data_IF_162478676585
#
_entry.id   IF_162478676585
#
_cell.length_a   1.000
_cell.length_b   1.000
_cell.length_c   1.000
_cell.angle_alpha   90.00
_cell.angle_beta   90.00
_cell.angle_gamma   90.00
#
_symmetry.space_group_name_H-M   'P 1'
#
loop_
_entity.id
_entity.type
_entity.pdbx_description
1 polymer ?
#
# COMPACT_ATOMS: atom_id res chain seq x y z
N UNK A 1 -0.88 6.58 3.66
CA UNK A 1 -0.32 5.50 2.26
C UNK A 1 -0.83 4.90 1.38
N UNK A 2 -1.65 3.93 2.26
CA UNK A 2 -2.85 2.94 1.73
C UNK A 2 -3.86 3.46 0.74
N UNK A 3 -4.18 4.39 0.83
CA UNK A 3 -5.22 4.94 0.18
C UNK A 3 -4.93 5.62 -1.30
N UNK A 4 -3.63 5.80 -1.12
CA UNK A 4 -3.34 6.85 -2.39
C UNK A 4 -2.83 5.36 -3.41
N UNK A 5 -2.56 4.48 -2.88
CA UNK A 5 -1.86 2.89 -3.97
C UNK A 5 -3.48 2.38 -4.00
N UNK A 6 -4.50 2.30 -3.52
CA UNK A 6 -6.10 2.00 -4.26
C UNK A 6 -6.70 3.00 -4.90
N UNK A 7 -6.68 4.44 -4.68
CA UNK A 7 -6.81 4.79 -5.95
C UNK A 7 -5.90 5.14 -7.33
N UNK A 8 -4.53 4.96 -6.86
CA UNK A 8 -3.60 4.29 -7.84
C UNK A 8 -4.06 3.38 -9.04
N UNK A 9 -4.61 2.15 -8.32
CA UNK A 9 -5.15 1.03 -8.74
C UNK A 9 -6.13 1.13 -9.69
N UNK A 10 -7.32 1.94 -9.38
CA UNK A 10 -8.37 2.31 -9.66
C UNK A 10 -7.80 3.07 -10.92
N UNK A 11 -7.03 4.24 -11.02
CA UNK A 11 -6.57 4.85 -12.34
C UNK A 11 -5.60 3.39 -13.33
N UNK A 12 -4.92 2.65 -12.79
CA UNK A 12 -4.53 1.87 -13.55
C UNK A 12 -5.41 1.05 -14.34
N UNK A 13 -6.34 0.52 -13.83
CA UNK A 13 -7.46 -0.38 -14.25
C UNK A 13 -8.10 0.52 -15.39
N UNK A 14 -8.78 1.91 -14.82
CA UNK A 14 -9.18 2.76 -15.94
C UNK A 14 -8.54 2.80 -17.03
N UNK A 15 -6.89 2.99 -17.21
CA UNK A 15 -6.06 3.67 -17.84
C UNK A 15 -5.69 1.95 -19.00
N UNK A 16 -5.85 0.72 -18.14
CA UNK A 16 -5.74 -0.45 -18.84
C UNK A 16 -6.99 -0.83 -19.97
N UNK A 17 -8.44 -0.42 -19.13
CA UNK A 17 -9.53 -0.86 -19.71
C UNK A 17 -9.63 0.16 -21.08
N UNK A 18 -9.30 1.58 -20.83
CA UNK A 18 -9.54 2.25 -21.75
C UNK A 18 -8.65 2.35 -22.73
N UNK A 19 -7.73 1.89 -22.19
CA UNK A 19 -6.00 1.83 -23.87
C UNK A 19 -6.46 0.90 -24.61
N UNK A 20 -6.82 -0.57 -23.79
CA UNK A 20 -7.30 -2.09 -24.29
C UNK A 20 -8.35 -1.26 -25.49
N UNK A 21 -9.49 -0.82 -25.41
CA UNK A 21 -10.39 -0.70 -25.86
C UNK A 21 -10.40 0.65 -27.21
N UNK A 22 -9.11 1.71 -26.86
CA UNK A 22 -9.31 2.65 -27.86
C UNK A 22 -7.30 3.13 -27.08
N UNK A 23 -6.61 2.65 -27.92
CA UNK A 23 -5.23 2.82 -27.45
C UNK A 23 -4.25 4.08 -27.75
N UNK A 24 -5.31 5.07 -27.99
CA UNK A 24 -4.86 6.30 -28.85
C UNK A 24 -5.29 7.22 -27.81
N UNK A 25 -6.51 6.64 -26.92
CA UNK A 25 -6.79 7.53 -25.70
C UNK A 25 -5.50 7.83 -24.49
N UNK A 26 -5.39 6.86 -24.02
CA UNK A 26 -3.82 7.31 -23.01
C UNK A 26 -2.66 7.58 -23.76
N UNK A 27 -2.49 7.12 -25.10
CA UNK A 27 -1.04 7.22 -25.58
C UNK A 27 -1.67 8.35 -27.13
N UNK A 28 -2.25 9.20 -26.55
CA UNK A 28 -2.85 10.44 -27.50
C UNK A 28 -1.42 11.10 -27.97
N UNK A 29 -0.51 10.85 -27.73
CA UNK A 29 0.72 11.41 -28.32
C UNK A 29 1.58 10.84 -29.29
N UNK A 30 1.40 9.21 -29.52
CA UNK A 30 2.08 8.39 -30.31
C UNK A 30 1.44 8.37 -31.82
N UNK A 31 2.03 8.46 -33.21
CA UNK A 31 1.18 8.67 -34.27
C UNK A 31 0.95 6.80 -34.31
N UNK A 32 1.17 5.98 -33.91
CA UNK A 32 0.63 4.72 -33.91
C UNK A 32 0.87 3.71 -32.70
N UNK A 33 -0.21 3.62 -31.97
CA UNK A 33 -0.46 3.48 -30.50
C UNK A 33 -0.77 1.98 -30.72
N UNK A 34 0.62 0.87 -30.43
CA UNK A 34 0.00 -0.31 -30.44
C UNK A 34 -0.72 -0.82 -29.23
N UNK A 35 -1.87 -1.54 -28.99
CA UNK A 35 -2.19 -2.52 -28.03
C UNK A 35 -0.89 -3.33 -26.90
N UNK A 36 0.22 -3.46 -27.53
CA UNK A 36 1.40 -3.98 -26.64
C UNK A 36 1.81 -3.05 -25.80
N UNK A 37 2.16 -2.27 -26.40
CA UNK A 37 2.21 -0.60 -25.53
C UNK A 37 1.85 -0.72 -24.27
N UNK A 38 0.67 -0.65 -24.50
CA UNK A 38 -0.36 -0.74 -22.97
C UNK A 38 -0.09 -2.00 -22.26
N UNK A 39 0.13 -2.83 -22.42
CA UNK A 39 0.31 -3.91 -21.46
C UNK A 39 1.50 -3.71 -21.46
N UNK A 40 2.60 -3.49 -21.76
CA UNK A 40 3.95 -3.06 -21.39
C UNK A 40 3.94 -1.96 -19.82
N UNK A 41 3.16 -0.77 -20.34
CA UNK A 41 2.55 0.02 -19.65
C UNK A 41 2.01 -0.41 -17.87
N UNK A 42 0.82 -1.17 -18.07
CA UNK A 42 0.37 -1.53 -16.77
C UNK A 42 0.73 -2.39 -16.41
N UNK A 43 1.49 -3.24 -16.58
CA UNK A 43 2.49 -3.96 -16.26
C UNK A 43 3.40 -3.66 -15.40
N UNK A 44 3.91 -2.28 -15.51
CA UNK A 44 4.66 -1.70 -14.84
C UNK A 44 4.34 -0.76 -13.45
N UNK A 45 3.06 -0.42 -14.19
CA UNK A 45 2.21 0.37 -13.42
C UNK A 45 1.56 -0.58 -11.96
N UNK A 46 0.95 -1.69 -12.68
CA UNK A 46 0.80 -2.87 -11.49
C UNK A 46 1.86 -3.30 -10.61
N UNK A 47 2.97 -3.49 -11.37
CA UNK A 47 4.24 -3.93 -10.14
C UNK A 47 4.46 -2.59 -9.05
N UNK A 48 4.08 -1.19 -9.14
CA UNK A 48 4.25 -0.18 -8.66
C UNK A 48 3.53 -0.07 -8.03
N UNK A 49 2.09 -0.31 -7.96
CA UNK A 49 1.07 -0.40 -7.32
C UNK A 49 1.38 -1.45 -6.09
N UNK A 50 1.69 -2.46 -6.51
CA UNK A 50 1.74 -3.55 -5.81
C UNK A 50 3.25 -3.37 -4.63
N UNK A 51 4.25 -2.59 -5.10
CA UNK A 51 4.95 -2.07 -4.10
C UNK A 51 4.66 -1.12 -3.11
N UNK A 52 3.76 -0.37 -3.60
CA UNK A 52 3.12 0.78 -2.64
C UNK A 52 2.25 0.44 -1.76
N UNK A 53 1.17 -0.45 -1.96
CA UNK A 53 0.38 -1.32 -1.16
C UNK A 53 1.02 -2.13 -0.56
N UNK A 54 2.39 -3.00 -0.75
CA UNK A 54 2.91 -3.64 0.40
C UNK A 54 3.59 -2.99 1.34
N UNK A 55 3.78 -1.93 0.67
CA UNK A 55 4.84 -0.80 2.06
C UNK A 55 4.07 0.21 2.34
N UNK A 56 2.74 0.23 2.05
CA UNK A 56 1.88 0.99 2.61
C UNK A 56 1.16 0.40 3.92
N UNK A 57 0.94 -1.42 3.94
CA UNK A 57 0.42 -2.09 5.13
C UNK A 57 1.10 -2.49 5.91
N UNK A 58 2.75 -2.32 5.25
CA UNK A 58 3.53 -2.84 6.63
C UNK A 58 3.56 -1.57 7.24
N UNK A 59 3.99 -0.11 6.94
CA UNK A 59 3.73 0.93 7.81
C UNK A 59 2.71 1.02 8.40
N UNK A 60 1.38 0.99 8.20
CA UNK A 60 -0.18 0.77 8.83
C UNK A 60 0.01 -0.35 9.86
N UNK A 61 0.46 -2.16 9.91
CA UNK A 61 0.80 -2.58 10.81
C UNK A 61 1.54 -2.48 11.59
N UNK A 62 3.00 -1.44 11.47
CA UNK A 62 3.91 -0.89 12.71
C UNK A 62 3.47 -0.10 12.93
N UNK A 63 2.90 1.07 12.71
CA UNK A 63 1.54 1.98 13.14
C UNK A 63 0.64 1.24 14.42
N UNK A 64 0.45 0.55 14.35
CA UNK A 64 -1.01 -0.32 15.41
C UNK A 64 0.12 -0.89 16.10
N UNK A 65 1.32 -1.43 16.06
CA UNK A 65 1.78 -2.05 16.61
C UNK A 65 2.51 -1.11 17.70
N UNK A 66 2.57 0.28 17.17
CA UNK A 66 3.62 1.16 18.39
C UNK A 66 2.65 2.34 19.02
N UNK A 67 1.15 1.58 18.35
CA UNK A 67 -0.31 2.57 19.20
C UNK A 67 -0.32 2.10 20.16
N UNK A 68 0.44 0.59 20.59
CA UNK A 68 0.15 -0.23 21.76
C UNK A 68 1.68 -0.36 22.69
N UNK A 69 1.77 1.08 23.26
CA UNK A 69 2.51 1.02 24.26
C UNK A 69 2.11 1.81 25.41
N UNK A 70 1.52 0.61 26.44
CA UNK A 70 1.05 1.04 27.96
C UNK A 70 -0.11 -0.33 28.53
N UNK A 71 -0.17 -1.32 28.29
CA UNK A 71 -0.60 -2.62 28.75
C UNK A 71 0.43 -3.30 29.67
N UNK A 72 1.90 -2.84 30.24
CA UNK A 72 2.86 -3.61 30.40
C UNK A 72 3.30 -2.89 31.76
N UNK A 73 3.65 -1.90 32.13
CA UNK A 73 3.92 -0.85 33.19
C UNK A 73 2.89 -0.40 34.10
N UNK A 74 2.06 -1.75 34.51
CA UNK A 74 1.08 -1.64 35.75
C UNK A 74 1.60 -2.94 36.44
N UNK A 75 2.42 -3.37 37.29
CA UNK A 75 3.30 -4.40 37.84
C UNK A 75 4.25 -3.24 39.04
N UNK A 76 4.12 -2.54 39.20
CA UNK A 76 4.63 -1.57 40.21
C UNK A 76 3.89 -2.22 41.84
N UNK A 77 4.12 -3.32 42.04
CA UNK A 77 3.82 -3.79 43.17
C UNK A 77 5.27 -4.37 44.06
N UNK A 78 5.89 -3.70 44.97
CA UNK A 78 6.47 -3.94 46.06
C UNK A 78 6.33 -5.22 46.58
N UNK A 79 7.17 -6.21 46.51
CA UNK A 79 6.65 -7.59 47.47
C UNK A 79 7.67 -7.07 48.90
N UNK A 80 6.46 -7.15 49.51
CA UNK A 80 6.38 -6.89 50.76
C UNK A 80 7.26 -7.85 51.63
N UNK A 81 8.85 -7.72 52.23
CA UNK A 81 9.50 -8.44 53.17
C UNK A 81 8.33 -8.72 54.45
N UNK A 82 8.52 -10.02 54.30
CA UNK A 82 8.31 -10.95 55.77
C UNK A 82 8.96 -10.66 56.91
N UNK A 83 9.01 -9.71 58.00
CA UNK A 83 9.31 -9.98 59.06
C UNK A 83 8.21 -10.20 59.60
N UNK A 84 8.15 -10.56 61.28
CA UNK A 84 8.98 -11.91 62.09
C UNK A 84 8.43 -12.94 62.59
N UNK A 85 8.98 -13.83 63.25
CA UNK A 85 8.56 -14.43 64.59
C UNK A 85 9.93 -14.79 64.82
#
# INVERSE_FOLDING_TARGET
MVNYAFDLAIWTALFFITGMYKPQWPLFFMKKPERFLILIITTVLVMITFTLYGEGNRRAKLELTNQHPAAQESASAPVPTPQPH
#
